data_IF_767009682217
#
_entry.id   IF_767009682217
#
_cell.length_a   1.000
_cell.length_b   1.000
_cell.length_c   1.000
_cell.angle_alpha   90.00
_cell.angle_beta   90.00
_cell.angle_gamma   90.00
#
_symmetry.space_group_name_H-M   'P 1'
#
loop_
_entity.id
_entity.type
_entity.pdbx_description
1 polymer ?
#
# COMPACT_ATOMS: atom_id res chain seq x y z
N UNK A 1 -11.88 -6.26 -14.85
CA UNK A 1 -12.58 -6.69 -13.70
C UNK A 1 -12.69 -7.16 -12.46
N UNK A 2 -12.54 -6.78 -11.43
CA UNK A 2 -12.24 -7.37 -10.13
C UNK A 2 -13.48 -7.67 -9.70
N UNK A 3 -13.89 -9.05 -9.80
CA UNK A 3 -15.21 -9.99 -9.53
C UNK A 3 -15.38 -9.43 -7.87
N UNK A 4 -16.50 -9.08 -7.86
CA UNK A 4 -17.94 -8.98 -7.06
C UNK A 4 -16.73 -8.52 -5.08
N UNK A 5 -15.70 -8.21 -5.00
CA UNK A 5 -15.03 -8.25 -4.07
C UNK A 5 -15.58 -7.52 -2.82
N UNK A 6 -16.57 -7.97 -1.91
CA UNK A 6 -17.07 -7.21 -1.11
C UNK A 6 -15.48 -6.24 -0.69
N UNK A 7 -16.38 -5.20 0.22
CA UNK A 7 -16.22 -4.11 0.54
C UNK A 7 -14.41 -4.48 1.90
N UNK A 8 -15.12 -5.05 2.80
CA UNK A 8 -14.14 -5.81 3.78
C UNK A 8 -13.15 -6.54 3.17
N UNK A 9 -13.01 -7.34 2.06
CA UNK A 9 -12.27 -8.01 1.32
C UNK A 9 -11.11 -6.75 0.83
N UNK A 10 -11.44 -6.13 0.29
CA UNK A 10 -10.69 -5.31 -0.28
C UNK A 10 -10.06 -4.67 0.40
N UNK A 11 -10.57 -3.89 1.70
CA UNK A 11 -9.95 -3.32 2.79
C UNK A 11 -8.74 -3.76 3.49
N UNK A 12 -8.72 -5.22 3.72
CA UNK A 12 -8.10 -6.29 4.42
C UNK A 12 -6.48 -6.31 3.17
N UNK A 13 -7.18 -6.49 2.03
CA UNK A 13 -6.03 -6.76 1.18
C UNK A 13 -5.29 -5.39 1.12
N UNK A 14 -5.84 -4.19 0.72
CA UNK A 14 -5.59 -2.74 0.85
C UNK A 14 -4.59 -2.64 1.99
N UNK A 15 -5.12 -2.82 3.55
CA UNK A 15 -4.09 -3.14 4.23
C UNK A 15 -2.63 -3.72 4.35
N UNK A 16 -3.22 -4.71 3.69
CA UNK A 16 -1.70 -5.88 3.61
C UNK A 16 -0.87 -4.87 2.78
N UNK A 17 -1.12 -4.77 1.77
CA UNK A 17 -0.41 -3.73 0.35
C UNK A 17 0.03 -3.21 1.16
N UNK A 18 -0.45 -1.89 2.00
CA UNK A 18 -0.01 -0.49 2.32
C UNK A 18 0.99 -0.63 3.39
N UNK A 19 0.50 -1.76 4.29
CA UNK A 19 1.27 -1.92 5.17
C UNK A 19 3.04 -2.63 4.79
N UNK A 20 2.94 -3.06 3.89
CA UNK A 20 4.66 -3.71 3.44
C UNK A 20 4.96 -3.04 2.65
N UNK A 21 4.38 -1.81 1.90
CA UNK A 21 4.93 -0.64 1.33
C UNK A 21 5.69 0.54 2.85
N UNK A 22 4.77 0.32 3.82
CA UNK A 22 4.78 1.79 4.93
C UNK A 22 6.19 0.96 5.69
N UNK A 23 5.98 -0.52 5.94
CA UNK A 23 7.26 -1.02 6.72
C UNK A 23 8.59 -0.80 5.78
N UNK A 24 8.49 -1.36 4.31
CA UNK A 24 9.67 -0.99 3.08
C UNK A 24 10.35 0.50 3.95
N UNK A 25 9.55 1.24 3.39
CA UNK A 25 9.82 2.94 3.62
C UNK A 25 10.50 2.53 5.46
N UNK A 26 10.41 2.38 6.58
CA UNK A 26 10.71 2.59 7.58
C UNK A 26 11.74 1.65 7.47
N UNK A 27 11.91 0.40 6.87
CA UNK A 27 13.07 -0.49 7.65
C UNK A 27 14.09 -0.27 6.31
N UNK A 28 14.12 0.08 5.09
CA UNK A 28 14.94 0.07 4.29
C UNK A 28 15.04 1.20 3.75
N UNK A 29 14.17 2.50 3.67
CA UNK A 29 14.62 3.63 3.98
C UNK A 29 13.76 4.71 2.94
N UNK A 30 14.17 6.14 2.73
CA UNK A 30 13.07 7.19 2.17
C UNK A 30 13.52 6.64 0.49
N UNK A 31 13.90 5.37 -0.19
CA UNK A 31 13.93 5.49 -1.34
C UNK A 31 13.50 3.68 -1.82
N UNK A 32 12.76 3.33 -0.49
CA UNK A 32 12.19 2.27 -0.94
C UNK A 32 10.87 2.19 -1.42
N UNK A 33 10.39 1.38 -2.64
CA UNK A 33 9.71 1.02 -3.53
C UNK A 33 9.48 -0.50 -4.24
N UNK A 34 8.31 -0.66 -4.08
CA UNK A 34 8.05 -2.35 -5.27
C UNK A 34 7.49 -1.44 -6.27
N UNK A 35 7.89 -2.61 -7.50
CA UNK A 35 7.04 -2.63 -8.61
C UNK A 35 5.86 -3.41 -8.42
N UNK A 36 4.87 -3.67 -9.81
CA UNK A 36 3.22 -4.56 -9.00
C UNK A 36 3.82 -5.71 -9.36
N UNK A 37 5.07 -6.27 -9.57
CA UNK A 37 4.95 -7.59 -9.54
C UNK A 37 5.74 -7.91 -8.41
N UNK A 38 6.07 -7.22 -7.82
CA UNK A 38 6.90 -7.85 -6.44
C UNK A 38 5.77 -7.31 -5.26
N UNK A 39 4.90 -6.38 -5.53
CA UNK A 39 3.76 -6.51 -4.99
C UNK A 39 2.60 -7.74 -4.54
N UNK A 40 2.35 -7.93 -6.14
CA UNK A 40 1.70 -9.31 -6.22
C UNK A 40 2.21 -10.48 -5.50
N UNK A 41 3.58 -10.18 -5.63
CA UNK A 41 4.32 -12.00 -4.86
C UNK A 41 4.49 -11.13 -3.56
N UNK A 42 4.89 -10.59 -2.64
CA UNK A 42 4.58 -10.40 -1.08
C UNK A 42 3.43 -10.55 -0.44
N UNK A 43 2.29 -10.13 -1.14
CA UNK A 43 0.98 -9.99 -0.55
C UNK A 43 0.35 -10.76 -1.02
N UNK A 44 0.51 -11.82 -2.05
CA UNK A 44 -0.29 -12.95 -2.58
C UNK A 44 -0.93 -12.35 -3.07
N UNK A 45 -1.65 -10.76 -3.70
CA UNK A 45 -2.69 -10.19 -4.49
C UNK A 45 -2.41 -10.73 -6.05
N UNK A 46 -3.30 -10.83 -7.10
CA UNK A 46 -2.90 -11.50 -8.44
C UNK A 46 -2.73 -9.93 -8.57
N UNK A 47 -2.23 -9.59 -10.11
CA UNK A 47 -1.26 -8.77 -10.49
C UNK A 47 -2.56 -7.49 -10.83
N UNK A 48 -3.47 -7.83 -11.33
CA UNK A 48 -4.52 -7.25 -11.34
C UNK A 48 -5.18 -6.58 -10.45
N UNK A 49 -5.65 -6.97 -9.30
CA UNK A 49 -5.86 -6.78 -7.94
C UNK A 49 -4.80 -5.85 -7.26
N UNK A 50 -3.40 -6.56 -6.93
CA UNK A 50 -2.68 -4.90 -6.92
C UNK A 50 -2.43 -3.86 -7.85
N UNK A 51 -2.47 -4.21 -8.57
CA UNK A 51 -2.36 -2.71 -9.73
C UNK A 51 -3.60 -1.63 -9.06
N UNK A 52 -5.16 -2.34 -8.96
CA UNK A 52 -6.21 -1.67 -8.61
C UNK A 52 -6.34 -0.81 -7.56
N UNK A 53 -5.79 -1.84 -6.28
CA UNK A 53 -5.58 -1.24 -5.13
C UNK A 53 -4.37 0.07 -5.28
N UNK A 54 -3.40 -0.12 -5.69
CA UNK A 54 -2.59 0.83 -6.02
C UNK A 54 -3.23 2.46 -6.53
N UNK A 55 -3.76 1.95 -7.60
CA UNK A 55 -4.32 3.12 -8.01
C UNK A 55 -5.38 3.91 -7.30
N UNK A 56 -6.00 3.29 -6.48
CA UNK A 56 -7.15 3.60 -5.27
C UNK A 56 -6.32 4.15 -3.74
N UNK A 57 -5.04 3.49 -4.06
CA UNK A 57 -3.89 4.50 -2.66
C UNK A 57 -3.40 5.26 -3.34
N UNK A 58 -2.96 5.70 -4.59
CA UNK A 58 -2.43 6.70 -5.01
C UNK A 58 -3.55 7.74 -5.02
N UNK A 59 -4.90 7.56 -5.30
CA UNK A 59 -5.82 8.82 -5.53
C UNK A 59 -6.23 8.97 -3.86
N UNK A 60 -5.90 8.19 -3.52
CA UNK A 60 -6.02 8.89 -1.13
C UNK A 60 -4.78 9.32 -1.15
N UNK A 61 -3.49 9.74 -1.51
CA UNK A 61 -2.34 10.23 -1.18
C UNK A 61 -1.41 9.36 -0.78
N UNK A 62 -1.88 8.10 0.05
CA UNK A 62 -1.52 7.17 0.57
C UNK A 62 -0.17 6.52 -0.10
N UNK A 63 0.15 6.07 -1.85
CA UNK A 63 1.21 5.46 -2.30
C UNK A 63 1.17 6.53 -3.33
N UNK A 64 2.38 6.86 -3.95
CA UNK A 64 2.84 7.44 -4.80
C UNK A 64 3.87 6.83 -6.00
N UNK A 65 4.21 6.78 -6.96
CA UNK A 65 4.56 6.50 -8.26
C UNK A 65 6.26 6.90 -7.70
N UNK A 66 7.49 5.94 -7.88
CA UNK A 66 8.63 6.64 -7.65
C UNK A 66 9.49 5.74 -8.56
N UNK A 67 10.30 6.15 -8.93
CA UNK A 67 11.37 6.28 -10.28
C UNK A 67 11.13 6.44 -11.57
N UNK A 68 12.32 5.72 -12.41
CA UNK A 68 12.52 6.67 -13.50
C UNK A 68 11.61 5.70 -14.98
N UNK A 69 10.91 6.84 -15.77
CA UNK A 69 10.50 6.08 -17.20
C UNK A 69 10.12 4.98 -17.31
N UNK A 70 10.93 3.73 -17.52
CA UNK A 70 10.79 2.56 -17.99
C UNK A 70 10.62 1.14 -16.64
N UNK A 71 10.91 1.57 -15.05
CA UNK A 71 10.78 1.04 -14.27
C UNK A 71 9.98 2.02 -13.22
N UNK A 72 8.41 1.04 -12.81
CA UNK A 72 7.58 2.34 -11.88
C UNK A 72 7.77 1.42 -10.88
N UNK A 73 7.99 1.84 -9.96
CA UNK A 73 7.98 1.39 -8.58
C UNK A 73 7.03 2.48 -8.10
N UNK A 74 6.06 1.67 -6.79
CA UNK A 74 5.17 2.28 -5.75
C UNK A 74 5.67 2.36 -4.52
N UNK A 75 5.53 3.72 -3.83
CA UNK A 75 6.08 3.44 -2.06
C UNK A 75 5.02 4.61 -1.51
N UNK A 76 5.23 4.06 -0.03
CA UNK A 76 3.93 4.82 0.96
C UNK A 76 4.57 6.23 0.83
N UNK A 77 3.64 7.07 0.56
CA UNK A 77 3.51 7.90 0.85
C UNK A 77 3.26 8.94 2.23
N UNK A 78 3.93 10.43 2.58
CA UNK A 78 3.11 10.76 3.84
C UNK A 78 3.32 10.15 5.48
N UNK A 79 4.01 9.22 5.72
CA UNK A 79 4.41 8.52 6.56
C UNK A 79 4.61 9.36 7.81
N UNK A 80 4.41 9.71 8.93
CA UNK A 80 4.74 10.81 9.98
C UNK A 80 6.08 10.35 10.07
N UNK A 81 7.03 11.43 10.61
CA UNK A 81 7.94 11.36 10.90
C UNK A 81 8.57 10.86 12.43
N UNK A 82 7.54 10.48 13.16
CA UNK A 82 7.67 10.02 14.36
C UNK A 82 7.33 8.75 14.16
N UNK A 83 7.07 7.66 13.28
CA UNK A 83 7.42 6.12 13.00
C UNK A 83 8.04 5.90 12.37
N UNK A 84 9.54 5.06 13.03
CA UNK A 84 10.67 4.83 12.36
C UNK A 84 11.06 3.47 12.93
N UNK A 85 12.32 3.40 12.43
CA UNK A 85 12.86 1.40 12.88
C UNK A 85 12.66 1.53 13.92
N UNK A 86 12.44 2.46 15.15
CA UNK A 86 12.87 1.43 16.60
C UNK A 86 10.91 1.43 17.38
N UNK A 87 9.88 1.97 16.25
CA UNK A 87 8.83 1.97 16.29
C UNK A 87 7.91 0.59 16.86
N UNK A 88 7.43 0.25 17.72
CA UNK A 88 7.02 -0.67 17.68
C UNK A 88 6.46 -1.49 17.00
N UNK A 89 6.04 -2.73 16.18
CA UNK A 89 4.91 -3.18 15.03
C UNK A 89 3.80 -2.55 15.18
N UNK A 90 3.31 -2.96 16.57
CA UNK A 90 1.54 -2.37 16.57
C UNK A 90 1.38 -0.32 16.62
N UNK A 91 2.15 0.11 16.74
CA UNK A 91 2.08 1.56 16.05
C UNK A 91 2.05 1.99 14.65
N UNK A 92 3.19 0.87 13.79
CA UNK A 92 3.25 0.72 12.23
C UNK A 92 1.86 -0.02 11.63
N UNK A 93 1.12 -0.77 12.17
CA UNK A 93 0.03 -1.00 12.34
C UNK A 93 -1.44 -0.29 12.46
N UNK A 94 -1.27 0.38 13.67
CA UNK A 94 -2.45 0.80 13.61
C UNK A 94 -2.68 1.98 12.58
N UNK A 95 -1.13 3.25 12.41
CA UNK A 95 -1.37 3.80 11.33
C UNK A 95 -1.95 3.49 10.00
N UNK A 96 -1.21 2.20 9.82
CA UNK A 96 -1.82 1.56 8.04
C UNK A 96 -3.42 1.32 8.88
N UNK A 97 -3.92 0.70 9.39
CA UNK A 97 -5.48 0.48 9.93
C UNK A 97 -6.50 1.94 9.94
N UNK A 98 -5.75 2.79 10.25
CA UNK A 98 -6.54 4.36 10.32
C UNK A 98 -6.34 5.06 8.98
N UNK A 99 -5.21 4.69 8.31
CA UNK A 99 -4.96 5.46 6.63
C UNK A 99 -6.10 4.78 6.04
N UNK A 100 -6.19 2.93 6.09
CA UNK A 100 -7.09 2.34 5.21
C UNK A 100 -8.49 2.41 5.88
N UNK A 101 -8.62 2.58 7.01
CA UNK A 101 -9.91 3.17 7.26
C UNK A 101 -10.36 4.47 6.64
N UNK A 102 -9.70 5.35 5.92
CA UNK A 102 -10.59 6.40 5.22
C UNK A 102 -10.61 6.52 3.60
N UNK A 103 -9.51 4.95 3.16
CA UNK A 103 -9.79 5.01 2.22
C UNK A 103 -11.50 4.56 1.56
N UNK A 104 -12.08 5.18 0.19
CA UNK A 104 -13.27 4.47 -0.08
C UNK A 104 -12.86 3.40 -1.15
N UNK A 105 -13.65 2.59 -1.05
CA UNK A 105 -13.53 1.48 -2.30
C UNK A 105 -14.67 0.73 -3.06
N UNK A 106 -16.07 1.88 -3.40
CA UNK A 106 -16.52 1.46 -3.49
C UNK A 106 -16.99 1.60 -5.17
N UNK A 107 -15.85 2.05 -6.02
CA UNK A 107 -15.75 1.79 -7.28
C UNK A 107 -14.64 0.63 -8.17
N UNK A 108 -14.49 -0.22 -6.87
CA UNK A 108 -14.03 -1.33 -6.88
C UNK A 108 -14.39 -2.66 -6.30
N UNK A 109 -15.69 -3.05 -5.91
CA UNK A 109 -16.69 -3.62 -5.43
C UNK A 109 -17.51 -4.00 -6.18
#
# INVERSE_FOLDING_TARGET
MLGLLNRKTLKSMAMNLYHELVRGRIYEGKHFGLNADDISQRTGLSIHVAIALIHRLIDNELVEKYGFKDDVSYRAANIPSHLDKTSAPMSIFQYVNRSIGRVDFKDLA
#
